data_IF_178883915794
#
_entry.id   IF_178883915794
#
_cell.length_a   1.000
_cell.length_b   1.000
_cell.length_c   1.000
_cell.angle_alpha   90.00
_cell.angle_beta   90.00
_cell.angle_gamma   90.00
#
_symmetry.space_group_name_H-M   'P 1'
#
loop_
_entity.id
_entity.type
_entity.pdbx_description
1 polymer ?
#
# COMPACT_ATOMS: atom_id res chain seq x y z
N UNK A 1 11.55 10.77 48.11
CA UNK A 1 11.37 9.00 47.53
C UNK A 1 10.35 9.71 46.95
N UNK A 2 9.38 10.30 47.34
CA UNK A 2 7.98 10.47 46.72
C UNK A 2 8.26 11.22 45.34
N UNK A 3 9.18 12.26 45.17
CA UNK A 3 9.21 13.56 43.76
C UNK A 3 9.89 12.18 42.68
N UNK A 4 10.57 11.45 43.18
CA UNK A 4 11.00 10.20 42.07
C UNK A 4 10.10 9.33 41.86
N UNK A 5 9.19 8.87 42.52
CA UNK A 5 7.79 7.99 42.04
C UNK A 5 6.88 9.35 41.34
N UNK A 6 6.93 10.25 41.83
CA UNK A 6 6.02 10.85 40.22
C UNK A 6 6.46 11.49 39.31
N UNK A 7 8.23 11.34 39.08
CA UNK A 7 8.68 11.60 37.76
C UNK A 7 8.97 10.23 36.84
N UNK A 8 8.82 9.28 37.51
CA UNK A 8 8.79 7.94 36.97
C UNK A 8 6.78 7.59 36.33
N UNK A 9 6.40 8.03 37.15
CA UNK A 9 4.99 7.91 36.87
C UNK A 9 4.66 8.79 35.21
N UNK A 10 5.37 10.05 35.74
CA UNK A 10 5.27 11.14 34.11
C UNK A 10 5.83 10.33 33.53
N UNK A 11 7.12 9.87 33.52
CA UNK A 11 7.84 9.51 32.14
C UNK A 11 7.06 8.31 31.83
N UNK A 12 6.13 6.81 32.49
CA UNK A 12 5.65 5.98 31.66
C UNK A 12 4.63 7.04 31.25
N UNK A 13 3.33 7.72 31.52
CA UNK A 13 2.65 7.94 30.61
C UNK A 13 3.11 8.76 29.28
N UNK A 14 4.14 9.77 29.31
CA UNK A 14 4.61 9.95 27.97
C UNK A 14 5.25 9.03 27.04
N UNK A 15 5.57 8.18 27.35
CA UNK A 15 6.53 6.85 27.05
C UNK A 15 4.69 6.09 26.12
N UNK A 16 3.76 5.87 26.75
CA UNK A 16 2.86 5.54 26.41
C UNK A 16 2.36 6.44 25.41
N UNK A 17 2.06 7.95 25.73
CA UNK A 17 1.09 8.78 24.50
C UNK A 17 1.97 8.28 23.50
N UNK A 18 3.92 8.42 23.03
CA UNK A 18 4.27 8.37 22.08
C UNK A 18 4.29 7.20 21.49
N UNK A 19 4.33 5.97 22.38
CA UNK A 19 4.13 4.95 21.51
C UNK A 19 2.89 4.49 20.63
N UNK A 20 1.55 4.90 21.50
CA UNK A 20 0.53 4.72 21.21
C UNK A 20 0.49 5.89 19.24
N UNK A 21 0.77 6.93 19.82
CA UNK A 21 0.96 8.18 18.20
C UNK A 21 1.77 7.02 17.24
N UNK A 22 2.78 6.20 17.20
CA UNK A 22 3.64 5.69 16.41
C UNK A 22 2.96 4.27 15.82
N UNK A 23 2.00 3.98 16.75
CA UNK A 23 1.18 2.77 16.44
C UNK A 23 0.55 3.27 15.46
N UNK A 24 -0.32 4.31 15.59
CA UNK A 24 -1.28 4.83 14.83
C UNK A 24 -0.57 5.51 13.71
N UNK A 25 0.34 5.95 13.42
CA UNK A 25 1.14 6.42 12.11
C UNK A 25 1.40 4.96 11.65
N UNK A 26 1.89 3.82 12.14
CA UNK A 26 2.38 2.74 11.11
C UNK A 26 0.94 2.06 10.76
N UNK A 27 -0.43 2.15 11.86
CA UNK A 27 -1.13 1.45 10.90
C UNK A 27 -1.71 1.89 9.68
N UNK A 28 -2.35 3.55 9.94
CA UNK A 28 -2.43 4.54 8.67
C UNK A 28 -1.90 4.53 7.60
N UNK A 29 -0.16 4.37 7.88
CA UNK A 29 0.60 4.25 6.71
C UNK A 29 0.60 3.13 5.68
N UNK A 30 0.53 1.78 6.46
CA UNK A 30 0.71 0.72 6.08
C UNK A 30 -1.16 0.06 5.54
N UNK A 31 -1.86 0.65 6.15
CA UNK A 31 -3.45 1.23 6.02
C UNK A 31 -3.80 1.58 4.45
N UNK A 32 -3.21 3.06 4.07
CA UNK A 32 -2.66 3.43 2.83
C UNK A 32 -1.87 2.65 1.62
N UNK A 33 -1.00 2.22 2.33
CA UNK A 33 -0.12 1.27 0.91
C UNK A 33 -1.44 -0.32 0.58
N UNK A 34 -1.64 -0.81 1.63
CA UNK A 34 -2.59 -1.91 0.87
C UNK A 34 -3.53 -1.46 -0.13
N UNK A 35 -4.07 -0.38 0.30
CA UNK A 35 -5.33 0.58 -0.54
C UNK A 35 -4.97 0.23 -1.90
N UNK A 36 -3.97 1.19 -1.77
CA UNK A 36 -3.11 1.61 -3.31
C UNK A 36 -2.60 0.35 -4.10
N UNK A 37 -1.62 -0.57 -3.45
CA UNK A 37 -1.56 -1.72 -3.84
C UNK A 37 -2.62 -2.52 -4.12
N UNK A 38 -3.75 -2.98 -3.68
CA UNK A 38 -4.61 -3.55 -4.04
C UNK A 38 -5.44 -2.93 -5.25
N UNK A 39 -5.54 -1.62 -5.09
CA UNK A 39 -6.34 -0.79 -6.51
C UNK A 39 -5.10 -1.09 -7.50
N UNK A 40 -4.02 -0.81 -7.57
CA UNK A 40 -3.51 -0.99 -8.78
C UNK A 40 -3.61 -2.48 -9.50
N UNK A 41 -3.00 -3.62 -8.64
CA UNK A 41 -2.92 -4.60 -8.45
C UNK A 41 -4.69 -5.29 -9.31
N UNK A 42 -5.64 -4.59 -8.81
CA UNK A 42 -6.94 -4.94 -9.55
C UNK A 42 -7.61 -4.28 -10.61
N UNK A 43 -7.08 -3.65 -11.07
CA UNK A 43 -6.71 -2.24 -12.11
C UNK A 43 -5.78 -3.13 -13.20
N UNK A 44 -4.59 -3.61 -13.01
CA UNK A 44 -3.86 -4.37 -14.07
C UNK A 44 -4.63 -5.38 -14.13
N UNK A 45 -5.35 -6.41 -13.53
CA UNK A 45 -5.54 -7.66 -13.66
C UNK A 45 -7.04 -7.31 -14.45
N UNK A 46 -7.53 -6.72 -14.39
CA UNK A 46 -9.01 -6.33 -14.86
C UNK A 46 -8.56 -5.48 -16.38
N UNK A 47 -7.43 -5.27 -16.92
CA UNK A 47 -6.71 -4.40 -17.80
C UNK A 47 -6.49 -5.80 -18.78
N UNK A 48 -5.73 -6.50 -18.32
CA UNK A 48 -5.10 -7.83 -18.67
C UNK A 48 -5.99 -9.32 -19.21
N UNK A 49 -7.14 -8.82 -18.74
CA UNK A 49 -8.25 -9.48 -19.22
C UNK A 49 -8.82 -9.19 -20.25
N UNK A 50 -9.15 -7.91 -20.00
CA UNK A 50 -9.90 -6.85 -21.22
C UNK A 50 -8.88 -7.01 -22.60
N UNK A 51 -7.40 -6.89 -22.61
CA UNK A 51 -6.68 -7.45 -23.27
C UNK A 51 -6.88 -8.61 -24.62
N UNK A 52 -6.60 -9.24 -23.64
CA UNK A 52 -6.53 -10.62 -23.57
C UNK A 52 -7.80 -11.25 -24.60
N UNK A 53 -8.83 -11.01 -23.89
CA UNK A 53 -10.29 -11.17 -24.68
C UNK A 53 -10.73 -10.24 -26.14
N UNK A 54 -10.20 -9.22 -25.85
CA UNK A 54 -10.48 -8.56 -27.06
C UNK A 54 -9.62 -7.71 -28.06
N UNK A 55 -8.37 -7.57 -27.47
CA UNK A 55 -7.44 -6.83 -28.25
C UNK A 55 -5.99 -7.19 -28.47
N UNK A 56 -5.64 -8.69 -28.24
CA UNK A 56 -4.69 -9.73 -28.60
C UNK A 56 -4.83 -10.21 -29.87
N UNK A 57 -3.61 -10.43 -31.20
CA UNK A 57 -3.92 -10.36 -32.74
C UNK A 57 -2.72 -11.43 -32.66
N UNK A 58 -3.31 -12.30 -33.72
CA UNK A 58 -2.01 -13.30 -34.58
C UNK A 58 -1.49 -14.03 -33.25
N UNK A 59 -2.11 -14.27 -31.72
CA UNK A 59 -1.55 -15.22 -30.98
C UNK A 59 -0.64 -14.41 -30.15
N UNK A 60 -0.43 -13.35 -30.15
CA UNK A 60 0.25 -12.74 -29.26
C UNK A 60 0.02 -13.04 -28.32
N UNK A 61 0.85 -12.44 -26.73
CA UNK A 61 0.61 -12.34 -25.81
C UNK A 61 -0.19 -11.34 -25.15
N UNK A 62 -0.28 -10.86 -24.12
CA UNK A 62 -0.98 -10.09 -23.20
C UNK A 62 -0.79 -8.68 -23.00
N UNK A 63 0.95 -8.71 -23.08
CA UNK A 63 2.02 -8.21 -22.86
C UNK A 63 2.48 -7.54 -24.04
N UNK A 64 2.65 -8.19 -25.25
CA UNK A 64 2.82 -7.78 -26.69
C UNK A 64 2.28 -7.42 -27.41
N UNK A 65 0.55 -7.57 -26.77
CA UNK A 65 -0.46 -6.28 -27.33
C UNK A 65 -0.25 -5.70 -26.44
N UNK A 66 0.02 -4.49 -25.25
CA UNK A 66 -0.05 -3.97 -24.25
C UNK A 66 1.25 -2.80 -25.15
N UNK A 67 2.53 -3.49 -25.16
CA UNK A 67 3.06 -2.64 -25.88
C UNK A 67 3.27 -2.29 -27.22
N UNK A 68 2.44 -2.83 -28.05
CA UNK A 68 1.52 -2.34 -29.50
C UNK A 68 0.58 -1.41 -29.03
N UNK A 69 -0.27 -1.15 -28.54
CA UNK A 69 -1.24 -0.24 -28.13
C UNK A 69 -0.62 0.76 -27.52
N UNK A 70 0.39 0.61 -26.67
CA UNK A 70 0.87 1.88 -26.31
C UNK A 70 1.87 2.61 -27.19
N UNK A 71 1.71 2.20 -28.73
CA UNK A 71 3.32 2.72 -29.76
C UNK A 71 4.25 2.31 -29.59
N UNK A 72 4.69 1.44 -28.35
CA UNK A 72 6.22 1.68 -27.67
C UNK A 72 6.94 0.29 -28.24
N UNK A 73 6.95 0.28 -29.70
CA UNK A 73 7.34 -0.62 -30.45
C UNK A 73 8.97 -0.62 -30.15
#
# INVERSE_FOLDING_TARGET
MAKSKIVKGVQKISDGVVNGYKKIETGVVDGYRKIETGSVEGYTKMEDKFVDAFLTKDGETVEEAKKRLKGSN
#
